data_IF_567682464876
#
_entry.id   IF_567682464876
#
_cell.length_a   1.000
_cell.length_b   1.000
_cell.length_c   1.000
_cell.angle_alpha   90.00
_cell.angle_beta   90.00
_cell.angle_gamma   90.00
#
_symmetry.space_group_name_H-M   'P 1'
#
loop_
_entity.id
_entity.type
_entity.pdbx_description
1 polymer ?
#
# COMPACT_ATOMS: atom_id res chain seq x y z
N UNK A 1 -74.26 -13.82 12.37
CA UNK A 1 -73.31 -12.66 12.34
C UNK A 1 -72.55 -12.20 13.52
N UNK A 2 -70.95 -12.51 13.26
CA UNK A 2 -69.90 -12.00 14.18
C UNK A 2 -68.55 -12.47 13.61
N UNK A 3 -67.87 -12.46 12.66
CA UNK A 3 -66.53 -12.14 12.73
C UNK A 3 -65.55 -11.64 12.73
N UNK A 4 -64.92 -12.20 14.04
CA UNK A 4 -63.91 -11.21 14.95
C UNK A 4 -62.44 -11.77 14.29
N UNK A 5 -62.01 -10.26 13.72
CA UNK A 5 -61.02 -10.56 13.10
C UNK A 5 -59.58 -10.67 13.58
N UNK A 6 -58.29 -11.12 13.06
CA UNK A 6 -57.08 -11.50 13.75
C UNK A 6 -56.53 -10.06 14.29
N UNK A 7 -55.34 -10.40 14.65
CA UNK A 7 -54.18 -8.96 15.17
C UNK A 7 -53.38 -9.22 15.35
N UNK A 8 -52.83 -8.64 14.38
CA UNK A 8 -51.55 -8.99 13.55
C UNK A 8 -50.33 -8.25 14.54
N UNK A 9 -49.37 -8.62 14.87
CA UNK A 9 -48.45 -8.44 15.92
C UNK A 9 -47.43 -8.11 15.62
N UNK A 10 -46.66 -7.28 14.91
CA UNK A 10 -46.12 -6.70 14.36
C UNK A 10 -44.94 -6.36 15.67
N UNK A 11 -44.08 -7.12 15.35
CA UNK A 11 -42.92 -7.04 16.19
C UNK A 11 -41.69 -7.00 15.60
N UNK A 12 -41.48 -5.55 15.66
CA UNK A 12 -40.20 -4.78 15.13
C UNK A 12 -38.79 -5.10 15.41
N UNK A 13 -38.29 -5.63 14.33
CA UNK A 13 -36.51 -6.04 14.84
C UNK A 13 -36.22 -4.67 13.99
N UNK A 14 -35.51 -3.62 14.91
CA UNK A 14 -34.54 -2.77 13.94
C UNK A 14 -33.12 -3.28 14.49
N UNK A 15 -33.00 -4.27 13.52
CA UNK A 15 -31.35 -4.13 13.75
C UNK A 15 -31.05 -3.18 13.39
N UNK A 16 -30.45 -2.01 14.20
CA UNK A 16 -29.48 -1.33 14.57
C UNK A 16 -27.89 -1.92 14.46
N UNK A 17 -27.37 -2.05 12.58
CA UNK A 17 -26.25 -2.43 12.32
C UNK A 17 -25.42 -0.97 12.67
N UNK A 18 -24.84 -0.66 14.16
CA UNK A 18 -24.18 0.38 13.66
C UNK A 18 -22.83 -0.15 13.31
N UNK A 19 -22.12 -0.43 12.47
CA UNK A 19 -21.27 -0.16 11.37
C UNK A 19 -20.42 1.10 11.71
N UNK A 20 -19.87 1.38 12.90
CA UNK A 20 -19.14 2.44 13.29
C UNK A 20 -18.01 2.19 12.10
N UNK A 21 -17.98 2.82 10.89
CA UNK A 21 -16.79 2.99 9.96
C UNK A 21 -16.09 3.92 10.42
N UNK A 22 -14.86 2.91 10.71
CA UNK A 22 -13.93 3.78 11.33
C UNK A 22 -13.48 4.80 9.49
N UNK A 23 -13.76 6.00 9.92
CA UNK A 23 -13.32 7.15 8.99
C UNK A 23 -11.97 6.08 8.75
N UNK A 24 -11.80 5.48 7.38
CA UNK A 24 -10.04 5.36 7.21
C UNK A 24 -9.85 6.32 6.67
N UNK A 25 -8.36 6.75 7.64
CA UNK A 25 -7.66 8.00 7.10
C UNK A 25 -6.61 7.47 6.27
N UNK A 26 -6.65 8.94 5.80
CA UNK A 26 -5.49 8.04 4.04
C UNK A 26 -3.98 8.65 5.17
N UNK A 27 -3.30 7.96 4.69
CA UNK A 27 -1.99 7.94 5.25
C UNK A 27 -1.05 8.66 4.88
N UNK A 28 0.13 9.26 5.38
CA UNK A 28 0.80 10.68 4.97
C UNK A 28 1.92 9.71 4.65
N UNK A 29 2.14 9.89 3.19
CA UNK A 29 3.26 10.06 2.44
C UNK A 29 4.74 10.69 3.37
N UNK A 30 5.96 9.95 3.88
CA UNK A 30 7.09 10.51 4.58
C UNK A 30 8.36 10.12 3.92
N UNK A 31 8.08 9.52 2.40
CA UNK A 31 9.40 9.39 1.55
C UNK A 31 8.98 8.61 0.35
N UNK A 32 9.73 9.02 -0.87
CA UNK A 32 9.61 7.99 -1.63
C UNK A 32 11.10 8.14 -2.28
N UNK A 33 11.45 7.48 -3.39
CA UNK A 33 12.54 7.37 -3.96
C UNK A 33 12.94 5.85 -4.97
N UNK A 34 14.11 6.02 -5.40
CA UNK A 34 14.63 5.09 -6.27
C UNK A 34 15.76 4.47 -5.77
N UNK A 35 15.51 2.82 -5.19
CA UNK A 35 16.71 1.80 -4.99
C UNK A 35 16.62 0.74 -5.56
N UNK A 36 17.51 -0.43 -4.89
CA UNK A 36 18.09 -1.64 -5.44
C UNK A 36 16.90 -2.32 -4.87
N UNK A 37 15.86 -2.90 -6.14
CA UNK A 37 15.47 -4.19 -5.40
C UNK A 37 16.47 -4.90 -4.06
N UNK A 38 17.30 -5.79 -4.36
CA UNK A 38 17.87 -6.65 -3.53
C UNK A 38 17.71 -5.89 -2.08
N UNK A 39 18.34 -4.16 -2.00
CA UNK A 39 18.19 -3.38 -0.67
C UNK A 39 16.88 -3.06 -0.04
N UNK A 40 15.77 -3.13 -0.87
CA UNK A 40 15.00 -3.31 -0.02
C UNK A 40 14.74 -4.50 0.71
N UNK A 41 14.61 -5.40 -0.50
CA UNK A 41 14.18 -7.08 0.04
C UNK A 41 15.04 -7.51 1.10
N UNK A 42 16.50 -6.90 1.50
CA UNK A 42 17.50 -7.00 2.63
C UNK A 42 16.82 -6.05 3.29
N UNK A 43 16.03 -4.91 3.24
CA UNK A 43 15.72 -4.40 4.99
C UNK A 43 14.05 -4.90 4.80
N UNK A 44 13.49 -6.07 4.34
CA UNK A 44 12.76 -6.26 4.41
C UNK A 44 12.63 -7.61 5.64
N UNK A 45 13.65 -8.31 5.16
CA UNK A 45 14.37 -9.40 5.59
C UNK A 45 15.34 -9.29 6.89
N UNK A 46 15.48 -8.17 7.04
CA UNK A 46 15.79 -7.82 8.75
C UNK A 46 14.67 -7.38 9.50
N UNK A 47 14.37 -9.01 9.87
CA UNK A 47 13.05 -9.54 10.96
C UNK A 47 13.32 -8.91 12.40
N UNK A 48 14.44 -8.05 12.72
CA UNK A 48 13.71 -7.31 14.05
C UNK A 48 12.49 -5.72 13.90
N UNK A 49 12.54 -5.63 12.55
CA UNK A 49 11.90 -4.18 12.63
C UNK A 49 10.81 -4.66 11.42
N UNK A 50 10.59 -5.42 10.72
CA UNK A 50 9.41 -6.03 9.87
C UNK A 50 8.40 -6.67 9.93
N UNK A 51 7.52 -6.54 10.66
CA UNK A 51 6.06 -6.92 11.01
C UNK A 51 5.86 -7.93 9.92
N UNK A 52 5.40 -7.66 8.82
CA UNK A 52 4.68 -8.49 7.50
C UNK A 52 4.99 -7.94 6.25
N UNK A 53 5.46 -8.72 5.24
CA UNK A 53 5.84 -8.75 3.89
C UNK A 53 4.77 -9.31 2.85
N UNK A 54 4.67 -9.31 2.09
CA UNK A 54 3.57 -9.73 0.82
C UNK A 54 3.20 -9.01 -0.38
N UNK A 55 2.52 -9.20 -1.12
CA UNK A 55 2.06 -8.26 -2.64
C UNK A 55 0.90 -7.61 -2.17
N UNK A 56 0.96 -6.33 -3.13
CA UNK A 56 -0.35 -5.75 -2.80
C UNK A 56 -1.85 -5.79 -2.37
N UNK A 57 -2.17 -7.24 -2.96
CA UNK A 57 -3.54 -7.58 -2.89
C UNK A 57 -3.26 -8.30 -0.97
N UNK A 58 -1.73 -8.76 -0.34
CA UNK A 58 -1.97 -9.92 0.97
C UNK A 58 -2.32 -8.45 1.97
N UNK A 59 -1.89 -6.83 1.42
CA UNK A 59 -2.21 -5.98 1.62
C UNK A 59 -3.70 -5.62 2.58
N UNK A 60 -4.46 -6.14 1.48
CA UNK A 60 -5.75 -5.71 2.15
C UNK A 60 -6.83 -6.26 3.54
N UNK A 61 -5.52 -7.54 3.91
CA UNK A 61 -6.19 -8.19 4.89
C UNK A 61 -5.08 -8.53 5.99
N UNK A 62 -3.70 -7.68 5.67
CA UNK A 62 -2.65 -7.87 6.85
C UNK A 62 -3.03 -7.39 8.34
N UNK A 63 -3.05 -7.84 9.10
CA UNK A 63 -3.63 -7.27 10.43
C UNK A 63 -2.75 -6.21 10.92
N UNK A 64 -1.07 -5.86 10.47
CA UNK A 64 -0.88 -4.69 10.66
C UNK A 64 -0.89 -3.64 10.04
N UNK A 65 -2.12 -3.40 8.77
CA UNK A 65 -2.33 -2.90 8.24
C UNK A 65 -3.35 -1.93 8.86
N UNK A 66 -3.14 -0.33 9.09
CA UNK A 66 -4.40 0.39 9.70
C UNK A 66 -3.79 1.43 8.88
N UNK A 67 -5.57 1.92 8.02
CA UNK A 67 -5.25 3.19 6.78
C UNK A 67 -6.54 2.55 5.86
N UNK A 68 -6.41 3.88 4.76
CA UNK A 68 -7.14 3.68 3.63
C UNK A 68 -6.38 2.78 2.73
N UNK A 69 -7.43 1.37 2.30
CA UNK A 69 -6.80 0.36 1.20
C UNK A 69 -6.39 1.60 -0.51
N UNK A 70 -7.72 2.10 -0.27
CA UNK A 70 -8.14 2.59 -2.11
C UNK A 70 -6.66 3.53 -2.13
N UNK A 71 -6.18 4.47 -1.51
CA UNK A 71 -4.87 5.40 -1.82
C UNK A 71 -3.87 5.07 -2.07
N UNK A 72 -3.86 3.44 -1.11
CA UNK A 72 -2.60 2.64 -1.67
C UNK A 72 -2.50 2.12 -2.67
N UNK A 73 -3.41 1.33 -3.30
CA UNK A 73 -4.04 1.39 -4.46
C UNK A 73 -4.23 1.64 -5.68
N UNK A 74 -4.53 3.17 -5.93
CA UNK A 74 -4.21 4.07 -6.71
C UNK A 74 -2.50 4.73 -6.81
N UNK A 75 -1.69 4.61 -5.63
CA UNK A 75 0.00 4.82 -5.78
C UNK A 75 0.23 3.41 -6.46
N UNK A 76 -0.17 2.36 -5.93
CA UNK A 76 0.97 1.45 -6.56
C UNK A 76 0.11 1.37 -8.09
N UNK A 77 -1.25 1.18 -8.50
CA UNK A 77 -1.13 1.27 -10.22
C UNK A 77 0.07 2.30 -10.87
N UNK A 78 0.05 3.76 -10.40
CA UNK A 78 0.52 4.58 -11.13
C UNK A 78 2.36 5.06 -10.73
N UNK A 79 2.91 3.69 -9.04
CA UNK A 79 4.18 4.14 -8.94
C UNK A 79 5.19 4.36 -9.32
N UNK A 80 5.65 3.96 -11.17
CA UNK A 80 5.95 3.77 -11.91
C UNK A 80 5.89 4.25 -13.00
N UNK A 81 5.21 5.24 -12.62
CA UNK A 81 4.75 6.60 -13.39
C UNK A 81 5.59 7.74 -13.80
N UNK A 82 6.21 8.24 -14.92
CA UNK A 82 7.27 9.44 -14.94
C UNK A 82 8.39 8.46 -15.31
N UNK A 83 8.54 7.72 -14.85
CA UNK A 83 10.07 6.87 -15.41
C UNK A 83 10.16 5.94 -16.47
N UNK A 84 11.24 6.22 -17.35
CA UNK A 84 11.62 5.04 -18.40
C UNK A 84 12.28 4.18 -18.17
N UNK A 85 12.27 2.85 -18.72
CA UNK A 85 12.91 1.92 -18.06
C UNK A 85 13.90 1.35 -19.07
N UNK A 86 15.18 1.71 -18.47
CA UNK A 86 16.72 1.39 -19.38
C UNK A 86 17.47 0.11 -18.93
N UNK A 87 17.98 0.04 -19.78
CA UNK A 87 19.06 -1.20 -19.72
C UNK A 87 19.95 -0.84 -18.92
N UNK A 88 20.89 0.12 -18.58
CA UNK A 88 21.67 0.84 -17.84
C UNK A 88 21.32 2.25 -17.92
N UNK A 89 21.56 2.65 -16.27
CA UNK A 89 21.67 4.15 -15.67
C UNK A 89 22.70 4.85 -16.35
N UNK A 90 22.71 6.10 -16.94
CA UNK A 90 23.54 7.24 -17.12
C UNK A 90 23.23 7.70 -18.30
N UNK A 91 24.42 9.15 -18.72
CA UNK A 91 24.87 9.25 -20.68
C UNK A 91 24.96 8.68 -20.90
N UNK A 92 23.89 7.50 -21.99
CA UNK A 92 24.34 6.78 -22.57
C UNK A 92 24.06 6.76 -23.99
N UNK A 93 23.56 6.88 -25.09
CA UNK A 93 23.54 7.43 -26.35
C UNK A 93 21.94 6.65 -26.37
N UNK A 94 21.79 5.40 -26.15
CA UNK A 94 20.60 4.58 -26.33
C UNK A 94 19.12 5.74 -25.29
N UNK A 95 19.90 6.65 -24.37
CA UNK A 95 19.09 6.70 -22.96
C UNK A 95 19.50 8.41 -23.41
N UNK A 96 19.20 9.20 -24.81
CA UNK A 96 19.72 10.07 -25.04
C UNK A 96 17.62 10.92 -25.19
N UNK A 97 17.67 12.07 -24.40
CA UNK A 97 16.55 12.84 -24.23
C UNK A 97 15.49 12.21 -22.98
N UNK A 98 16.27 11.38 -22.17
CA UNK A 98 15.56 10.85 -21.16
C UNK A 98 16.38 11.22 -20.01
N UNK A 99 15.73 12.26 -19.08
CA UNK A 99 16.56 13.03 -17.90
C UNK A 99 16.95 11.63 -16.29
N UNK A 100 18.44 11.71 -16.03
CA UNK A 100 18.40 10.76 -15.37
C UNK A 100 17.86 10.53 -14.05
N UNK A 101 17.01 11.69 -13.81
CA UNK A 101 15.87 10.81 -12.57
C UNK A 101 15.00 10.24 -12.92
N UNK A 102 14.84 10.37 -14.28
CA UNK A 102 13.21 9.46 -15.00
C UNK A 102 13.89 8.19 -15.67
N UNK A 103 15.13 8.23 -15.53
CA UNK A 103 15.88 6.48 -15.80
C UNK A 103 15.65 5.73 -15.01
N UNK A 104 15.12 4.66 -14.72
CA UNK A 104 14.76 3.32 -14.15
C UNK A 104 14.99 2.02 -14.68
N UNK A 105 16.46 1.04 -14.31
CA UNK A 105 16.55 0.17 -14.58
C UNK A 105 15.95 -0.89 -14.17
N UNK A 106 16.06 -2.35 -14.46
CA UNK A 106 15.01 -3.29 -14.06
C UNK A 106 15.50 -4.23 -12.94
N UNK A 107 16.65 -3.55 -12.22
CA UNK A 107 17.24 -3.82 -10.87
C UNK A 107 16.78 -3.41 -9.73
N UNK A 108 16.38 -1.79 -10.46
CA UNK A 108 15.17 -0.80 -9.70
C UNK A 108 13.97 -0.82 -9.23
N UNK A 109 13.85 -0.70 -8.12
CA UNK A 109 12.54 -0.56 -7.77
C UNK A 109 12.27 1.19 -7.42
N UNK A 110 11.00 1.81 -7.62
CA UNK A 110 10.51 2.84 -6.65
C UNK A 110 9.66 2.66 -5.37
N UNK A 111 9.84 3.25 -4.79
CA UNK A 111 9.57 2.53 -3.39
C UNK A 111 8.69 4.22 -2.74
N UNK A 112 7.76 3.91 -1.89
CA UNK A 112 6.85 4.83 -1.12
C UNK A 112 7.10 4.55 0.49
N UNK A 113 6.93 5.59 1.61
CA UNK A 113 7.24 4.90 3.02
C UNK A 113 5.52 5.65 3.29
N UNK A 114 4.78 5.32 3.64
CA UNK A 114 3.52 5.87 4.58
C UNK A 114 3.58 5.60 5.60
N UNK A 115 3.39 6.47 6.91
CA UNK A 115 3.28 6.35 8.50
C UNK A 115 1.18 5.30 8.05
N UNK A 116 1.54 4.65 9.43
CA UNK A 116 0.10 3.80 9.42
C UNK A 116 -0.89 4.59 10.84
N UNK A 117 -1.95 4.17 11.06
CA UNK A 117 -2.84 4.95 12.63
C UNK A 117 -1.97 4.33 13.75
N UNK A 118 -1.53 3.42 13.38
CA UNK A 118 -0.94 2.17 14.27
C UNK A 118 0.61 2.51 14.86
N UNK A 119 1.33 3.12 14.16
CA UNK A 119 2.88 4.31 14.59
C UNK A 119 3.51 3.42 13.43
N UNK A 120 3.07 2.23 12.74
CA UNK A 120 3.69 1.94 12.06
C UNK A 120 4.26 2.68 10.65
N UNK A 121 4.85 2.07 9.90
CA UNK A 121 5.47 2.13 8.32
C UNK A 121 5.09 1.40 7.52
N UNK A 122 4.02 1.71 6.35
CA UNK A 122 4.20 0.74 5.16
C UNK A 122 5.08 1.21 4.16
N UNK A 123 5.81 0.37 3.79
CA UNK A 123 6.70 0.75 2.61
C UNK A 123 6.09 -0.23 1.39
N UNK A 124 5.83 0.64 0.42
CA UNK A 124 5.01 0.21 -0.51
C UNK A 124 6.33 0.31 -1.73
N UNK A 125 6.53 -0.83 -2.64
CA UNK A 125 7.56 -0.58 -3.78
C UNK A 125 7.05 -1.42 -5.09
N UNK A 126 7.57 -1.19 -6.09
CA UNK A 126 7.35 -1.97 -7.39
C UNK A 126 8.63 -1.88 -8.20
N UNK A 127 8.82 -3.19 -9.05
CA UNK A 127 9.86 -2.93 -9.65
C UNK A 127 9.49 -3.15 -11.62
N UNK A 128 9.90 -2.88 -12.28
CA UNK A 128 9.61 -2.95 -14.19
C UNK A 128 9.76 -4.29 -14.75
N UNK A 129 10.29 -5.22 -13.79
CA UNK A 129 9.98 -6.85 -14.12
C UNK A 129 8.30 -7.37 -13.14
N UNK A 130 8.10 -6.92 -12.48
CA UNK A 130 6.72 -7.71 -11.34
C UNK A 130 5.43 -6.91 -11.88
N UNK A 131 4.76 -7.67 -12.19
CA UNK A 131 3.17 -7.29 -12.82
C UNK A 131 2.22 -6.78 -11.33
N UNK A 132 2.96 -6.68 -10.42
CA UNK A 132 1.92 -5.94 -9.06
C UNK A 132 3.04 -5.44 -7.75
N UNK A 133 2.53 -4.65 -7.51
CA UNK A 133 3.55 -3.62 -5.90
C UNK A 133 3.32 -4.91 -4.94
N UNK A 134 4.96 -5.04 -4.32
CA UNK A 134 5.25 -5.78 -3.28
C UNK A 134 5.10 -4.38 -2.32
N UNK A 135 4.94 -5.30 -0.82
CA UNK A 135 5.15 -3.98 0.48
C UNK A 135 5.66 -5.02 1.62
N UNK A 136 6.28 -3.86 2.52
CA UNK A 136 5.94 -4.37 4.15
C UNK A 136 5.94 -3.78 4.88
N UNK A 137 5.72 -4.31 5.99
CA UNK A 137 5.39 -2.92 7.12
C UNK A 137 6.29 -3.45 8.44
N UNK A 138 6.61 -1.93 8.71
CA UNK A 138 7.91 -2.34 9.91
C UNK A 138 6.95 -1.12 10.86
N UNK A 139 7.94 -1.27 11.98
CA UNK A 139 7.79 -0.51 13.33
C UNK A 139 8.63 1.06 12.87
N UNK A 140 8.37 2.06 13.09
CA UNK A 140 8.73 2.76 13.74
C UNK A 140 10.15 2.84 14.33
N UNK A 141 11.47 2.82 13.99
CA UNK A 141 12.40 3.22 14.34
C UNK A 141 12.45 4.58 15.26
N UNK A 142 12.24 4.67 16.43
CA UNK A 142 12.20 5.44 17.49
C UNK A 142 13.87 6.03 17.17
N UNK A 143 14.16 7.11 16.48
CA UNK A 143 15.41 7.97 15.68
C UNK A 143 15.10 8.97 17.52
N UNK A 144 15.59 8.96 18.68
CA UNK A 144 15.83 9.57 19.34
C UNK A 144 17.09 9.82 19.29
#
# INVERSE_FOLDING_TARGET
MANRRLTIGLVGAIASLTILGQMAIAQTELRSGVVQLVQLREFAQQGTNTLSYGTLADLQVDPNFTGDFQPIVNTAATILDGYTIVNRGGFFPENAGIPRNQQLTRSEAVYRVYALDNGYELVLFRTPTENTSEYFIRTTSNRF
#
